data_IF_211496220145
#
_entry.id   IF_211496220145
#
_cell.length_a   1.000
_cell.length_b   1.000
_cell.length_c   1.000
_cell.angle_alpha   90.00
_cell.angle_beta   90.00
_cell.angle_gamma   90.00
#
_symmetry.space_group_name_H-M   'P 1'
#
loop_
_entity.id
_entity.type
_entity.pdbx_description
1 polymer ?
#
# COMPACT_ATOMS: atom_id res chain seq x y z
N UNK A 1 6.82 -12.64 14.20
CA UNK A 1 6.97 -11.71 13.59
C UNK A 1 7.97 -11.41 12.54
N UNK A 2 8.13 -10.50 11.65
CA UNK A 2 8.53 -10.56 10.00
C UNK A 2 9.94 -10.33 10.17
N UNK A 3 10.92 -10.48 8.82
CA UNK A 3 12.27 -10.29 8.65
C UNK A 3 12.24 -8.72 8.59
N UNK A 4 13.36 -8.35 9.37
CA UNK A 4 13.57 -7.01 9.39
C UNK A 4 13.62 -6.47 7.53
N UNK A 5 14.36 -7.15 7.06
CA UNK A 5 14.48 -7.02 5.77
C UNK A 5 13.70 -7.07 4.54
N UNK A 6 12.12 -7.38 5.05
CA UNK A 6 11.14 -7.43 4.56
C UNK A 6 10.15 -6.59 5.14
N UNK A 7 10.53 -5.42 6.54
CA UNK A 7 9.75 -4.63 6.51
C UNK A 7 10.62 -3.63 5.84
N UNK A 8 11.39 -3.54 6.01
CA UNK A 8 12.51 -2.13 5.16
C UNK A 8 12.41 -2.20 3.90
N UNK A 9 12.11 -3.79 2.98
CA UNK A 9 11.40 -3.75 1.73
C UNK A 9 10.64 -3.06 1.13
N UNK A 10 9.46 -3.31 2.36
CA UNK A 10 8.07 -2.71 2.17
C UNK A 10 8.18 -0.99 1.97
N UNK A 11 9.18 -0.60 3.04
CA UNK A 11 9.08 0.48 3.01
C UNK A 11 9.25 1.55 1.89
N UNK A 12 10.82 0.78 1.30
CA UNK A 12 11.27 1.29 0.35
C UNK A 12 10.60 1.34 -0.66
N UNK A 13 9.38 0.67 -0.98
CA UNK A 13 8.47 0.30 -1.93
C UNK A 13 7.42 1.97 -1.37
N UNK A 14 6.81 2.20 -0.28
CA UNK A 14 6.61 3.15 -0.55
C UNK A 14 6.97 4.32 -0.69
N UNK A 15 7.76 4.53 -0.14
CA UNK A 15 8.95 5.63 -0.80
C UNK A 15 8.99 6.15 -2.08
N UNK A 16 9.09 4.80 -3.19
CA UNK A 16 9.29 4.61 -4.48
C UNK A 16 7.96 4.54 -4.51
N UNK A 17 7.15 4.37 -4.19
CA UNK A 17 5.39 4.67 -4.83
C UNK A 17 5.22 6.18 -4.56
N UNK A 18 5.36 6.69 -3.56
CA UNK A 18 4.88 7.85 -3.38
C UNK A 18 5.65 9.10 -4.44
N UNK A 19 7.23 8.89 -4.44
CA UNK A 19 7.95 9.76 -5.32
C UNK A 19 7.64 9.14 -6.98
N UNK A 20 6.83 8.19 -7.18
CA UNK A 20 6.44 8.30 -9.40
C UNK A 20 4.37 8.67 -8.89
N UNK A 21 4.03 8.45 -7.72
CA UNK A 21 2.52 8.55 -7.84
C UNK A 21 2.19 9.57 -8.70
N UNK A 22 2.34 10.94 -8.27
CA UNK A 22 1.83 11.72 -9.20
C UNK A 22 1.96 11.70 -10.86
N UNK A 23 2.98 11.40 -11.35
CA UNK A 23 3.79 11.32 -12.93
C UNK A 23 2.21 10.27 -13.52
N UNK A 24 2.66 9.05 -12.13
CA UNK A 24 1.64 7.90 -12.49
C UNK A 24 0.60 8.05 -13.29
N UNK A 25 -0.17 8.58 -12.72
CA UNK A 25 -1.52 9.40 -11.82
C UNK A 25 -2.21 10.02 -13.36
N UNK A 26 -0.96 10.82 -13.70
CA UNK A 26 -0.75 11.49 -15.12
C UNK A 26 -1.06 10.58 -16.64
N UNK A 27 -0.06 9.76 -16.48
CA UNK A 27 0.16 8.57 -17.61
C UNK A 27 -1.16 7.48 -17.92
N UNK A 28 -1.57 7.22 -16.40
CA UNK A 28 -2.98 6.33 -16.48
C UNK A 28 -3.95 6.64 -17.13
N UNK A 29 -4.02 8.59 -16.88
CA UNK A 29 -5.05 8.86 -17.17
C UNK A 29 -5.06 9.00 -18.21
N UNK A 30 -3.98 9.38 -19.20
CA UNK A 30 -3.74 9.39 -20.93
C UNK A 30 -4.35 7.71 -21.23
N UNK A 31 -3.94 6.98 -20.49
CA UNK A 31 -4.24 5.69 -21.34
C UNK A 31 -5.64 6.00 -20.92
N UNK A 32 -6.46 6.31 -19.67
CA UNK A 32 -7.87 5.84 -19.84
C UNK A 32 -8.79 6.98 -20.77
N UNK A 33 -8.22 7.97 -20.98
CA UNK A 33 -8.79 9.16 -21.90
C UNK A 33 -9.29 8.74 -22.94
N UNK A 34 -10.61 8.56 -23.81
CA UNK A 34 -11.23 7.93 -24.48
C UNK A 34 -10.58 8.93 -26.05
N UNK A 35 -10.07 10.44 -25.90
CA UNK A 35 -10.26 11.39 -26.89
C UNK A 35 -8.30 11.83 -26.88
N UNK A 36 -7.65 10.59 -25.90
CA UNK A 36 -6.54 10.55 -26.55
C UNK A 36 -5.49 10.09 -27.15
N UNK A 37 -5.02 10.37 -28.13
CA UNK A 37 -4.28 10.13 -29.92
C UNK A 37 -3.84 8.84 -29.02
N UNK A 38 -3.60 8.28 -30.78
CA UNK A 38 -2.95 7.07 -30.53
C UNK A 38 -0.99 6.66 -30.11
N UNK A 39 -0.61 8.19 -30.58
CA UNK A 39 0.58 8.62 -30.19
C UNK A 39 1.08 8.52 -28.76
N UNK A 40 0.19 9.73 -28.17
CA UNK A 40 0.28 10.10 -26.51
C UNK A 40 -0.16 8.76 -25.88
N UNK A 41 -1.12 8.06 -26.63
CA UNK A 41 -1.35 6.42 -26.03
C UNK A 41 0.10 5.26 -25.45
N UNK A 42 1.04 5.50 -26.95
CA UNK A 42 1.94 5.15 -27.17
C UNK A 42 3.09 5.45 -26.18
N UNK A 43 2.97 6.78 -26.32
CA UNK A 43 4.25 7.43 -25.93
C UNK A 43 3.96 7.67 -24.08
N UNK A 44 3.03 7.47 -23.58
CA UNK A 44 2.18 7.20 -21.97
C UNK A 44 2.75 5.51 -21.70
N UNK A 45 2.12 4.30 -22.83
CA UNK A 45 2.84 3.19 -22.28
C UNK A 45 4.17 2.73 -22.40
N UNK A 46 5.26 3.68 -23.09
CA UNK A 46 6.37 3.33 -22.99
C UNK A 46 7.24 3.91 -21.72
N UNK A 47 6.69 5.26 -21.29
CA UNK A 47 7.28 6.01 -20.18
C UNK A 47 6.73 4.83 -19.12
N UNK A 48 5.48 4.29 -18.59
CA UNK A 48 5.32 3.66 -17.60
C UNK A 48 5.71 2.34 -17.84
N UNK A 49 6.05 1.53 -18.86
CA UNK A 49 7.25 0.65 -19.11
C UNK A 49 8.56 0.92 -18.41
N UNK A 50 9.26 2.26 -18.83
CA UNK A 50 10.44 2.54 -18.40
C UNK A 50 10.62 2.90 -17.06
N UNK A 51 9.43 3.05 -16.29
CA UNK A 51 9.67 3.28 -14.81
C UNK A 51 9.77 1.76 -13.89
N UNK A 52 10.19 1.97 -12.57
CA UNK A 52 10.57 1.18 -11.76
C UNK A 52 9.73 0.19 -11.41
N UNK A 53 9.33 -1.15 -11.63
CA UNK A 53 8.08 -1.68 -10.97
C UNK A 53 7.73 -2.09 -9.69
N UNK A 54 8.28 -2.15 -8.93
CA UNK A 54 7.92 -1.08 -7.38
C UNK A 54 7.55 0.04 -6.96
N UNK A 55 7.57 0.97 -8.69
CA UNK A 55 6.45 2.45 -8.46
C UNK A 55 5.02 2.36 -8.33
N UNK A 56 5.01 1.13 -8.98
CA UNK A 56 3.60 0.60 -8.56
C UNK A 56 2.36 0.21 -7.10
N UNK A 57 1.48 0.85 -6.91
CA UNK A 57 0.85 1.09 -5.32
C UNK A 57 0.85 -0.49 -5.26
N UNK A 58 0.03 -1.44 -5.91
CA UNK A 58 -0.12 -2.64 -5.67
C UNK A 58 1.03 -3.64 -5.04
N UNK A 59 2.06 -3.27 -5.48
CA UNK A 59 3.06 -4.16 -4.76
C UNK A 59 3.18 -4.02 -3.29
N UNK A 60 3.00 -2.16 -2.77
CA UNK A 60 2.78 -2.35 -1.30
C UNK A 60 2.05 -3.53 -0.53
N UNK A 61 2.42 -3.89 0.79
CA UNK A 61 1.51 -4.67 1.06
C UNK A 61 1.38 -4.20 2.87
N UNK A 62 0.31 -4.14 3.25
CA UNK A 62 -0.26 -4.15 4.34
C UNK A 62 0.33 -4.67 5.59
N UNK A 63 1.12 -4.22 6.23
CA UNK A 63 1.63 -5.29 7.41
C UNK A 63 1.73 -4.14 8.61
N UNK A 64 1.36 -5.24 9.69
CA UNK A 64 1.21 -4.89 11.26
C UNK A 64 2.19 -3.78 11.37
N UNK A 65 2.07 -2.68 11.95
CA UNK A 65 3.13 -1.78 12.78
C UNK A 65 4.01 -2.06 13.41
N UNK A 66 3.61 -2.92 14.63
CA UNK A 66 4.48 -3.41 15.76
C UNK A 66 5.44 -4.56 14.53
N UNK A 67 4.62 -6.01 14.24
CA UNK A 67 5.38 -6.73 13.89
C UNK A 67 5.59 -7.14 12.99
N UNK A 68 5.71 -6.34 11.80
CA UNK A 68 5.70 -6.77 10.37
C UNK A 68 4.60 -7.52 9.66
N UNK A 69 3.82 -8.28 10.44
CA UNK A 69 2.70 -9.45 9.89
C UNK A 69 2.19 -9.10 8.58
N UNK A 70 2.04 -10.03 7.38
CA UNK A 70 1.57 -9.31 6.25
C UNK A 70 0.06 -9.61 6.23
N UNK A 71 -0.12 -10.43 7.25
CA UNK A 71 -1.52 -10.92 7.00
C UNK A 71 -2.83 -11.02 8.29
N UNK A 72 -3.76 -11.12 7.80
CA UNK A 72 -4.76 -10.65 9.04
C UNK A 72 -5.05 -9.02 9.52
N UNK A 73 -4.80 -7.67 8.55
CA UNK A 73 -4.25 -6.67 8.80
C UNK A 73 -5.36 -5.93 9.18
N UNK A 74 -6.33 -5.47 9.91
CA UNK A 74 -7.44 -3.83 9.69
C UNK A 74 -6.81 -3.33 10.22
N UNK A 75 -7.45 -2.30 8.79
CA UNK A 75 -6.48 -0.81 8.24
C UNK A 75 -6.87 0.08 9.43
N UNK A 76 -8.48 -0.28 9.63
CA UNK A 76 -8.46 1.16 10.98
C UNK A 76 -7.88 1.20 12.25
N UNK A 77 -7.33 -0.06 12.53
CA UNK A 77 -6.45 0.46 13.42
C UNK A 77 -4.52 0.01 13.32
N UNK A 78 -4.44 -0.23 12.30
CA UNK A 78 -2.83 -0.41 11.69
C UNK A 78 -2.02 -2.01 11.80
N UNK A 79 -2.83 -2.81 12.43
CA UNK A 79 -2.37 -3.73 13.40
C UNK A 79 -2.88 -5.27 12.71
N UNK A 80 -2.16 -6.13 13.15
CA UNK A 80 -2.80 -7.87 12.96
C UNK A 80 -3.91 -8.10 13.65
N UNK A 81 -4.45 -9.27 13.37
CA UNK A 81 -5.31 -9.79 14.15
C UNK A 81 -5.26 -10.23 15.86
N UNK A 82 -3.81 -10.43 16.16
CA UNK A 82 -2.63 -10.57 17.24
C UNK A 82 -2.43 -9.60 17.66
N UNK A 83 -2.10 -8.69 16.77
CA UNK A 83 -1.42 -7.17 17.76
C UNK A 83 -2.77 -6.26 18.26
N UNK A 84 -4.10 -6.69 17.48
CA UNK A 84 -5.39 -6.31 17.85
C UNK A 84 -5.71 -6.70 18.79
N UNK A 85 -6.07 -7.99 19.21
CA UNK A 85 -6.71 -8.58 20.31
C UNK A 85 -5.67 -8.16 21.23
N UNK A 86 -4.15 -8.66 21.54
CA UNK A 86 -3.04 -7.67 22.56
C UNK A 86 -3.63 -6.12 23.38
N UNK A 87 -4.06 -5.87 22.25
CA UNK A 87 -3.63 -3.74 22.73
C UNK A 87 -5.57 -3.76 23.09
N UNK A 88 -6.27 -4.85 22.49
CA UNK A 88 -7.41 -4.69 23.25
C UNK A 88 -8.48 -5.12 24.46
N UNK A 89 -7.27 -6.06 24.56
CA UNK A 89 -7.44 -6.83 26.34
C UNK A 89 -6.98 -5.45 26.75
N UNK A 90 -5.71 -5.04 26.55
CA UNK A 90 -4.57 -4.33 27.60
C UNK A 90 -5.27 -3.22 27.34
N UNK A 91 -6.64 -2.53 26.93
CA UNK A 91 -7.33 -1.26 26.89
C UNK A 91 -7.10 -0.09 26.26
N UNK A 92 -5.58 -0.52 25.78
CA UNK A 92 -4.66 0.28 23.87
C UNK A 92 -5.68 0.81 23.82
N UNK A 93 -7.17 0.45 22.87
CA UNK A 93 -7.48 0.84 21.89
C UNK A 93 -8.79 1.71 22.40
N UNK A 94 -8.77 3.16 22.45
CA UNK A 94 -10.28 3.55 22.22
C UNK A 94 -11.66 3.34 21.84
N UNK A 95 -12.70 2.77 22.71
CA UNK A 95 -14.09 2.47 22.33
C UNK A 95 -14.09 0.89 22.16
N UNK A 96 -13.33 0.22 21.89
CA UNK A 96 -13.02 -0.81 21.56
C UNK A 96 -13.20 -2.07 22.77
N UNK A 97 -14.78 -2.76 23.05
CA UNK A 97 -15.06 -3.78 23.78
C UNK A 97 -15.59 -4.82 23.07
N UNK A 98 -15.83 -5.80 23.82
CA UNK A 98 -16.89 -7.38 23.15
C UNK A 98 -18.13 -6.90 23.21
N UNK A 99 -18.24 -6.85 21.47
CA UNK A 99 -19.95 -6.83 21.10
C UNK A 99 -21.05 -8.15 21.46
N UNK A 100 -21.94 -7.46 22.26
CA UNK A 100 -22.85 -9.06 22.26
C UNK A 100 -24.00 -8.49 21.71
N UNK A 101 -24.57 -9.23 20.67
CA UNK A 101 -26.38 -8.72 20.40
C UNK A 101 -26.69 -9.85 20.00
#
# INVERSE_FOLDING_TARGET
>A
MAKKSKIAKNEQRRETVARYAARRAELKEILRRPSATEAERLAARRELGRQPRDASATRVRNRDQVDGRPRGYFRAFGLSRLGLREQAHAGCLPGVRKASW
#
